data_IF_785144764718
#
_entry.id   IF_785144764718
#
_cell.length_a   1.000
_cell.length_b   1.000
_cell.length_c   1.000
_cell.angle_alpha   90.00
_cell.angle_beta   90.00
_cell.angle_gamma   90.00
#
_symmetry.space_group_name_H-M   'P 1'
#
loop_
_entity.id
_entity.type
_entity.pdbx_description
1 polymer ?
#
# COMPACT_ATOMS: atom_id res chain seq x y z
N UNK A 1 -55.39 29.56 4.14
CA UNK A 1 -54.39 30.52 3.59
C UNK A 1 -54.00 29.80 3.26
N UNK A 2 -53.85 29.75 1.25
CA UNK A 2 -53.41 29.14 0.11
C UNK A 2 -52.00 30.22 -0.54
N UNK A 3 -50.80 29.18 -0.97
CA UNK A 3 -50.35 29.60 -1.50
C UNK A 3 -49.95 28.45 -2.65
N UNK A 4 -50.75 27.92 -4.02
CA UNK A 4 -50.54 28.53 -5.61
C UNK A 4 -49.29 27.68 -6.31
N UNK A 5 -48.98 27.37 -6.72
CA UNK A 5 -48.29 26.64 -7.36
C UNK A 5 -48.78 27.51 -9.15
N UNK A 6 -47.85 27.67 -9.83
CA UNK A 6 -47.37 27.25 -11.12
C UNK A 6 -45.87 27.50 -12.00
N UNK A 7 -45.79 27.77 -12.57
CA UNK A 7 -44.67 26.91 -13.10
C UNK A 7 -43.21 26.91 -13.97
N UNK A 8 -42.58 26.73 -14.14
CA UNK A 8 -42.35 26.56 -15.73
C UNK A 8 -41.29 25.23 -16.13
N UNK A 9 -41.41 24.47 -17.20
CA UNK A 9 -40.81 23.06 -18.16
C UNK A 9 -38.85 23.08 -17.71
N UNK A 10 -38.75 22.02 -17.44
CA UNK A 10 -38.17 20.93 -19.07
C UNK A 10 -38.01 19.56 -18.15
N UNK A 11 -39.27 19.17 -18.86
CA UNK A 11 -38.34 17.36 -19.30
C UNK A 11 -37.04 17.20 -20.07
N UNK A 12 -36.33 16.50 -19.55
CA UNK A 12 -35.37 15.34 -20.67
C UNK A 12 -35.27 14.21 -19.41
N UNK A 13 -35.53 12.77 -19.94
CA UNK A 13 -34.79 11.86 -19.43
C UNK A 13 -33.43 11.97 -19.56
N UNK A 14 -32.26 12.04 -18.22
CA UNK A 14 -31.33 12.20 -18.48
C UNK A 14 -31.11 10.39 -19.44
N UNK A 15 -30.89 10.51 -20.57
CA UNK A 15 -30.43 9.50 -21.23
C UNK A 15 -29.05 9.02 -21.06
N UNK A 16 -28.48 8.63 -20.12
CA UNK A 16 -27.32 8.21 -20.40
C UNK A 16 -26.86 6.56 -21.22
N UNK A 17 -26.15 7.56 -22.30
CA UNK A 17 -25.87 6.48 -23.40
C UNK A 17 -24.62 6.33 -22.91
N UNK A 18 -24.11 5.18 -22.67
CA UNK A 18 -22.52 4.54 -22.10
C UNK A 18 -22.20 3.86 -23.56
N UNK A 19 -21.51 4.55 -24.18
CA UNK A 19 -21.11 3.48 -25.50
C UNK A 19 -19.67 2.75 -24.88
N UNK A 20 -19.99 1.39 -24.53
CA UNK A 20 -19.45 0.63 -24.03
C UNK A 20 -18.60 -0.16 -24.99
N UNK A 21 -16.99 -0.07 -25.48
CA UNK A 21 -16.10 -0.39 -26.25
C UNK A 21 -16.00 -1.53 -25.43
N UNK A 22 -16.16 -2.96 -25.21
CA UNK A 22 -15.53 -3.95 -24.36
C UNK A 22 -14.68 -4.42 -25.55
N UNK A 23 -13.36 -4.91 -24.94
CA UNK A 23 -12.68 -5.74 -25.63
C UNK A 23 -11.53 -6.49 -24.61
N UNK A 24 -12.08 -7.83 -24.63
CA UNK A 24 -11.21 -8.85 -23.70
C UNK A 24 -11.78 -9.05 -22.67
N UNK A 25 -11.30 -10.78 -21.80
CA UNK A 25 -11.74 -11.13 -20.70
C UNK A 25 -10.61 -10.68 -19.73
N UNK A 26 -9.64 -10.18 -19.45
CA UNK A 26 -8.23 -9.93 -18.80
C UNK A 26 -8.87 -8.18 -18.14
N UNK A 27 -9.11 -8.15 -17.51
CA UNK A 27 -9.28 -6.46 -16.29
C UNK A 27 -9.15 -5.48 -17.35
N UNK A 28 -10.17 -4.94 -17.92
CA UNK A 28 -10.05 -4.00 -19.27
C UNK A 28 -10.01 -2.48 -18.65
N UNK A 29 -9.00 -2.24 -19.19
CA UNK A 29 -8.91 -0.82 -18.91
C UNK A 29 -9.75 -0.63 -20.10
N UNK A 30 -10.68 0.92 -19.39
CA UNK A 30 -11.88 1.44 -20.62
C UNK A 30 -11.77 2.81 -20.09
N UNK A 31 -11.10 3.38 -21.34
CA UNK A 31 -11.54 5.22 -21.14
C UNK A 31 -12.85 4.96 -22.27
N UNK A 32 -13.44 5.64 -21.67
CA UNK A 32 -15.11 6.16 -21.78
C UNK A 32 -15.42 7.31 -21.18
N UNK A 33 -15.88 7.94 -22.48
CA UNK A 33 -16.54 9.58 -22.49
C UNK A 33 -17.93 9.26 -21.90
N UNK A 34 -17.69 10.01 -20.29
CA UNK A 34 -19.35 10.57 -19.83
C UNK A 34 -19.69 11.72 -20.24
N UNK A 35 -21.39 11.98 -20.25
CA UNK A 35 -21.79 13.27 -20.84
C UNK A 35 -22.68 13.95 -19.55
N UNK A 36 -21.70 14.65 -18.87
CA UNK A 36 -22.52 15.76 -17.91
C UNK A 36 -23.04 16.85 -18.65
N UNK A 37 -23.55 17.08 -19.16
CA UNK A 37 -24.61 17.82 -19.89
C UNK A 37 -23.88 17.93 -21.24
N UNK A 38 -23.51 19.34 -21.99
CA UNK A 38 -22.65 19.29 -23.26
C UNK A 38 -21.16 19.05 -23.19
N UNK A 39 -20.59 18.94 -22.33
CA UNK A 39 -19.39 18.68 -22.10
C UNK A 39 -19.22 17.29 -22.16
N UNK A 40 -17.71 16.48 -22.95
CA UNK A 40 -17.35 14.79 -22.70
C UNK A 40 -16.39 15.38 -22.06
N UNK A 41 -16.78 14.56 -20.68
CA UNK A 41 -15.88 14.45 -19.29
C UNK A 41 -14.92 12.62 -19.84
N UNK A 42 -13.61 12.79 -19.77
CA UNK A 42 -12.77 11.49 -19.88
C UNK A 42 -12.85 10.76 -18.47
N UNK A 43 -13.46 9.72 -18.38
CA UNK A 43 -13.11 9.15 -17.37
C UNK A 43 -12.41 7.75 -17.70
N UNK A 44 -11.35 8.39 -16.95
CA UNK A 44 -10.09 6.80 -16.65
C UNK A 44 -11.02 6.09 -15.04
N UNK A 45 -11.33 4.40 -15.95
CA UNK A 45 -11.53 3.94 -14.90
C UNK A 45 -9.41 3.51 -14.55
N UNK A 46 -9.17 3.92 -13.53
CA UNK A 46 -7.80 3.53 -12.84
C UNK A 46 -7.95 1.77 -12.98
N UNK A 47 -7.01 0.92 -13.74
CA UNK A 47 -7.72 -0.57 -13.10
C UNK A 47 -7.29 -0.67 -11.54
N UNK A 48 -8.02 -1.66 -10.85
CA UNK A 48 -8.51 -1.36 -9.32
C UNK A 48 -7.28 -1.18 -8.52
N UNK A 49 -7.51 -0.98 -7.35
CA UNK A 49 -6.71 -0.10 -5.92
C UNK A 49 -5.58 -0.91 -5.93
N UNK A 50 -5.39 -2.94 -6.42
CA UNK A 50 -4.13 -3.78 -6.12
C UNK A 50 -3.61 -3.60 -8.05
N UNK A 51 -2.20 -3.87 -7.72
CA UNK A 51 -1.25 -4.30 -8.97
C UNK A 51 -0.52 -5.47 -8.15
N UNK A 52 -0.26 -6.18 -9.38
CA UNK A 52 1.04 -7.28 -9.14
C UNK A 52 1.96 -6.63 -8.35
N UNK A 53 2.82 -7.32 -7.65
CA UNK A 53 3.97 -7.32 -6.86
C UNK A 53 5.38 -6.77 -8.30
N UNK A 54 5.18 -7.66 -9.50
CA UNK A 54 6.14 -6.90 -10.77
C UNK A 54 5.48 -5.67 -11.23
N UNK A 55 4.15 -5.03 -10.62
CA UNK A 55 4.58 -3.46 -11.15
C UNK A 55 4.80 -2.14 -10.07
N UNK A 56 4.89 -2.67 -8.80
CA UNK A 56 5.75 -1.85 -7.81
C UNK A 56 7.12 -1.48 -8.12
N UNK A 57 7.44 -0.23 -7.15
CA UNK A 57 8.58 0.30 -7.58
C UNK A 57 9.76 0.54 -7.00
N UNK A 58 10.96 0.64 -7.03
CA UNK A 58 12.35 0.61 -6.15
C UNK A 58 12.19 -0.82 -5.42
N UNK A 59 12.49 -1.41 -4.43
CA UNK A 59 12.66 -1.95 -3.91
C UNK A 59 11.33 -3.14 -3.78
N UNK A 60 10.55 -2.43 -3.60
CA UNK A 60 8.88 -3.18 -3.20
C UNK A 60 9.06 -4.83 -3.67
N UNK A 61 8.99 -4.65 -5.16
CA UNK A 61 8.48 -5.85 -5.68
C UNK A 61 9.67 -7.36 -5.11
N UNK A 62 10.92 -7.15 -4.88
CA UNK A 62 11.81 -7.33 -3.83
C UNK A 62 11.67 -7.76 -2.84
N UNK A 63 10.88 -6.91 -2.28
CA UNK A 63 10.70 -7.05 -0.35
C UNK A 63 9.01 -8.36 -0.48
N UNK A 64 8.76 -8.09 -1.67
CA UNK A 64 7.82 -8.71 -1.55
C UNK A 64 7.65 -10.13 -1.55
N UNK A 65 8.62 -10.45 -2.55
CA UNK A 65 9.33 -11.49 -3.30
C UNK A 65 10.01 -12.73 -1.93
N UNK A 66 10.37 -11.26 -0.89
CA UNK A 66 11.10 -12.35 0.33
C UNK A 66 10.49 -12.75 1.25
N UNK A 67 8.81 -11.42 1.36
CA UNK A 67 8.49 -12.10 2.49
C UNK A 67 7.66 -13.30 2.04
N UNK A 68 6.98 -13.14 0.70
CA UNK A 68 6.63 -14.72 0.38
C UNK A 68 7.24 -15.71 0.47
N UNK A 69 8.95 -15.82 0.46
CA UNK A 69 9.23 -16.74 0.70
C UNK A 69 9.64 -17.00 2.19
N UNK A 70 9.27 -16.20 2.84
CA UNK A 70 9.37 -16.44 4.30
C UNK A 70 8.29 -17.03 5.35
N UNK A 71 8.99 -18.14 6.48
CA UNK A 71 8.45 -18.87 6.83
C UNK A 71 7.00 -18.74 7.62
N UNK A 72 7.71 -17.19 7.88
CA UNK A 72 6.54 -16.63 8.93
C UNK A 72 5.25 -16.32 7.75
N UNK A 73 5.36 -16.20 6.66
CA UNK A 73 3.91 -15.82 5.63
C UNK A 73 3.39 -17.01 5.12
N UNK A 74 2.53 -16.87 5.59
CA UNK A 74 1.10 -17.72 5.72
C UNK A 74 -0.39 -17.29 4.43
N UNK A 75 0.18 -15.84 3.40
CA UNK A 75 -1.02 -15.15 2.94
C UNK A 75 -1.41 -15.59 1.72
N UNK A 76 -0.44 -16.55 1.50
CA UNK A 76 -1.27 -16.89 -0.30
C UNK A 76 -0.64 -15.94 -1.19
N UNK A 77 -1.58 -15.19 -2.38
CA UNK A 77 -1.08 -14.85 -3.27
C UNK A 77 -0.89 -13.11 -2.41
N UNK A 78 0.15 -12.59 -2.79
CA UNK A 78 0.65 -10.98 -2.79
C UNK A 78 0.23 -10.04 -4.08
N UNK A 79 -0.32 -9.03 -3.54
CA UNK A 79 -0.78 -8.15 -4.12
C UNK A 79 0.07 -6.43 -3.31
N UNK A 80 0.06 -5.81 -3.97
CA UNK A 80 0.46 -4.48 -4.27
C UNK A 80 -0.75 -3.29 -4.28
N UNK A 81 -0.51 -2.20 -3.49
CA UNK A 81 -1.28 -0.97 -3.21
C UNK A 81 -0.95 -0.19 -4.96
N UNK A 82 -1.73 0.48 -5.53
CA UNK A 82 -1.30 1.07 -6.73
C UNK A 82 -0.79 2.55 -6.33
N UNK A 83 -1.34 3.17 -5.21
CA UNK A 83 -1.26 4.23 -5.03
C UNK A 83 -0.63 4.45 -3.28
N UNK A 84 0.05 4.11 -3.28
CA UNK A 84 1.08 3.82 -1.56
C UNK A 84 1.13 5.06 -1.03
N UNK A 85 0.12 5.27 -0.07
CA UNK A 85 0.54 6.49 1.03
C UNK A 85 0.36 5.73 2.23
N UNK A 86 0.13 3.99 2.45
CA UNK A 86 0.17 3.00 3.48
C UNK A 86 -0.80 2.22 3.64
N UNK A 87 -1.17 1.12 2.96
CA UNK A 87 -0.63 -0.09 3.20
C UNK A 87 0.29 -0.35 1.71
N UNK A 88 1.68 -0.91 1.80
CA UNK A 88 2.14 -1.30 0.98
C UNK A 88 1.77 -2.43 0.05
N UNK A 89 1.31 -3.24 0.83
CA UNK A 89 1.07 -4.69 0.64
C UNK A 89 -0.41 -5.19 1.01
N UNK A 90 -0.76 -6.09 0.31
CA UNK A 90 -2.04 -7.18 0.99
C UNK A 90 -1.99 -8.14 0.20
N UNK A 91 -2.11 -9.33 0.83
CA UNK A 91 -2.62 -10.69 0.87
C UNK A 91 -3.77 -11.42 0.27
N UNK A 92 -4.13 -12.88 0.09
CA UNK A 92 -5.36 -13.01 -0.50
C UNK A 92 -6.02 -13.63 1.06
N UNK A 93 -5.94 -13.25 2.00
CA UNK A 93 -6.30 -13.30 3.27
C UNK A 93 -6.72 -12.02 3.98
N UNK A 94 -6.73 -10.77 3.06
CA UNK A 94 -6.88 -9.64 3.22
C UNK A 94 -5.98 -8.70 4.20
N UNK A 95 -4.92 -9.12 4.81
CA UNK A 95 -3.78 -8.93 5.95
C UNK A 95 -3.49 -7.75 4.74
N UNK A 96 -2.67 -6.86 5.75
CA UNK A 96 -1.99 -5.57 5.49
C UNK A 96 -0.42 -5.75 5.93
N UNK A 97 0.13 -5.06 5.03
CA UNK A 97 1.49 -5.39 5.10
C UNK A 97 2.18 -3.80 4.79
N UNK A 98 3.19 -3.62 6.05
CA UNK A 98 3.69 -2.04 5.65
C UNK A 98 5.22 -2.21 5.96
N UNK A 99 6.07 -1.80 4.68
CA UNK A 99 7.30 -2.29 4.72
C UNK A 99 8.09 -1.22 4.93
N UNK A 100 9.80 -1.42 5.72
CA UNK A 100 10.58 -0.25 6.09
C UNK A 100 11.79 -1.14 5.17
N UNK A 101 12.80 -0.15 5.54
CA UNK A 101 14.36 -0.71 5.16
C UNK A 101 14.51 -1.79 4.02
N UNK A 102 13.63 -1.32 2.76
CA UNK A 102 14.10 -1.70 1.42
C UNK A 102 15.93 -1.91 1.68
N UNK A 103 16.49 -2.46 0.73
CA UNK A 103 17.76 -2.50 0.09
C UNK A 103 18.55 -1.26 0.33
N UNK A 104 17.69 -0.33 -1.04
CA UNK A 104 18.32 0.90 -1.07
C UNK A 104 18.37 1.49 0.09
N UNK A 105 17.65 1.37 1.02
CA UNK A 105 17.83 2.14 2.28
C UNK A 105 19.13 1.68 3.16
N UNK A 106 19.52 0.83 3.14
CA UNK A 106 20.51 0.24 3.96
C UNK A 106 21.87 0.83 2.91
N UNK A 107 22.24 0.66 2.12
CA UNK A 107 23.14 1.28 1.20
C UNK A 107 23.10 2.88 0.68
N UNK A 108 22.54 3.33 1.54
CA UNK A 108 22.01 4.79 0.75
C UNK A 108 23.26 5.41 1.37
N UNK A 109 23.98 6.02 0.55
CA UNK A 109 25.20 7.29 0.78
C UNK A 109 25.15 8.30 1.94
N UNK A 110 24.63 8.21 2.01
CA UNK A 110 23.31 9.39 2.86
C UNK A 110 22.65 8.97 4.04
N UNK A 111 22.73 7.27 4.54
CA UNK A 111 22.40 6.77 5.55
C UNK A 111 22.35 7.57 6.92
N UNK A 112 21.52 7.09 7.42
CA UNK A 112 21.50 7.84 8.65
C UNK A 112 20.39 6.67 9.45
N UNK A 113 21.23 6.39 10.49
CA UNK A 113 20.90 5.24 11.43
C UNK A 113 19.97 5.67 12.40
N UNK A 114 20.23 7.08 13.24
CA UNK A 114 18.70 7.27 14.33
C UNK A 114 17.61 8.02 12.99
N UNK A 115 17.74 8.24 11.94
CA UNK A 115 16.17 8.22 10.78
C UNK A 115 15.63 6.73 10.59
N UNK A 116 16.62 5.90 10.16
CA UNK A 116 16.39 4.72 9.77
C UNK A 116 15.62 3.97 11.12
N UNK A 117 16.35 3.82 12.59
CA UNK A 117 15.86 3.65 13.90
C UNK A 117 14.37 4.27 14.11
N UNK A 118 14.28 5.64 14.16
CA UNK A 118 12.78 6.22 13.91
C UNK A 118 11.88 5.64 13.42
N UNK A 119 11.97 5.55 11.84
CA UNK A 119 11.24 4.74 10.89
C UNK A 119 10.86 3.58 11.46
N UNK A 120 11.57 2.50 11.57
CA UNK A 120 11.35 1.48 12.17
C UNK A 120 10.30 1.65 13.19
N UNK A 121 10.80 2.18 14.30
CA UNK A 121 10.09 2.40 15.77
C UNK A 121 8.29 2.98 14.88
N UNK A 122 8.09 4.03 14.42
CA UNK A 122 7.16 4.66 13.21
C UNK A 122 6.40 3.38 13.07
N UNK A 123 6.60 2.09 12.62
CA UNK A 123 6.03 1.71 11.57
C UNK A 123 4.90 0.77 12.86
N UNK A 124 6.01 0.37 13.99
CA UNK A 124 5.53 -0.65 14.75
C UNK A 124 4.79 -0.25 16.08
N UNK A 125 5.23 1.11 16.15
CA UNK A 125 4.63 1.80 17.52
C UNK A 125 3.46 2.98 17.22
N UNK A 126 3.59 3.72 16.10
CA UNK A 126 3.16 4.54 15.76
C UNK A 126 1.83 4.84 14.39
N UNK A 127 1.87 4.13 13.49
CA UNK A 127 0.83 3.92 12.40
C UNK A 127 0.19 2.55 12.89
N UNK A 128 -0.96 2.93 12.65
CA UNK A 128 -2.10 2.05 12.60
C UNK A 128 -2.95 1.56 11.68
N UNK A 129 -3.44 0.49 11.61
CA UNK A 129 -4.42 0.10 10.30
C UNK A 129 -3.70 -1.01 9.75
N UNK A 130 -2.80 -1.37 10.27
CA UNK A 130 -2.02 -2.24 9.42
C UNK A 130 -2.05 -4.27 9.87
N UNK A 131 -1.51 -4.97 9.56
CA UNK A 131 -1.49 -6.14 10.36
C UNK A 131 0.04 -6.10 11.06
N UNK A 132 0.84 -6.02 9.56
CA UNK A 132 2.62 -6.91 9.67
C UNK A 132 3.02 -5.35 9.38
N UNK A 133 4.29 -5.15 10.13
CA UNK A 133 5.26 -3.95 9.73
C UNK A 133 6.58 -5.95 9.36
N UNK A 134 6.74 -5.21 7.82
CA UNK A 134 8.00 -6.05 7.19
C UNK A 134 9.37 -5.15 7.22
N UNK A 135 10.04 -5.31 8.25
CA UNK A 135 11.16 -5.04 8.44
C UNK A 135 12.31 -5.58 7.72
N UNK A 136 12.52 -5.22 5.91
CA UNK A 136 13.77 -5.97 5.38
C UNK A 136 15.06 -5.29 5.76
N UNK A 137 15.91 -6.20 6.06
CA UNK A 137 17.48 -5.92 6.55
C UNK A 137 17.92 -6.29 5.90
N UNK A 138 17.98 -6.69 4.16
CA UNK A 138 18.34 -7.02 2.90
C UNK A 138 19.60 -6.16 2.52
N UNK A 139 21.21 -6.20 2.79
CA UNK A 139 22.00 -5.26 2.26
C UNK A 139 22.03 -4.22 3.56
N UNK A 140 21.71 -4.60 4.76
CA UNK A 140 22.81 -4.22 5.94
C UNK A 140 23.65 -4.69 6.48
N UNK A 141 24.32 -3.97 6.67
CA UNK A 141 25.95 -4.17 7.32
C UNK A 141 25.39 -5.23 8.42
N UNK A 142 26.35 -5.35 9.24
CA UNK A 142 26.50 -5.94 10.51
C UNK A 142 26.16 -5.38 11.58
N UNK A 143 26.92 -3.87 11.71
CA UNK A 143 26.96 -2.83 12.36
C UNK A 143 25.46 -2.12 12.14
N UNK A 144 24.74 -2.19 10.97
CA UNK A 144 23.08 -1.18 11.28
C UNK A 144 22.68 -2.59 11.92
N UNK A 145 22.67 -3.96 11.34
CA UNK A 145 21.78 -4.97 11.76
C UNK A 145 22.13 -4.85 13.32
N UNK A 146 23.01 -4.75 14.24
CA UNK A 146 23.52 -4.99 15.75
C UNK A 146 22.72 -3.82 16.39
N UNK A 147 22.42 -2.59 15.72
CA UNK A 147 21.79 -1.05 16.10
C UNK A 147 20.33 -1.31 16.02
N UNK A 148 19.80 -2.57 15.13
CA UNK A 148 18.17 -2.51 15.13
C UNK A 148 17.95 -3.10 15.88
N UNK A 149 18.47 -4.56 16.40
CA UNK A 149 18.43 -5.52 17.28
C UNK A 149 18.51 -4.74 18.50
N UNK A 150 19.48 -3.88 19.09
CA UNK A 150 19.77 -3.42 20.59
C UNK A 150 18.34 -2.60 20.66
N UNK A 151 18.13 -1.89 19.79
CA UNK A 151 16.32 -0.68 19.56
C UNK A 151 15.49 -1.69 19.89
N UNK A 152 15.18 -3.02 19.27
CA UNK A 152 14.26 -3.85 19.49
C UNK A 152 14.38 -4.21 20.55
N UNK A 153 15.22 -4.53 21.05
CA UNK A 153 15.30 -5.36 22.22
C UNK A 153 15.13 -4.24 23.58
N UNK A 154 15.70 -2.95 23.29
CA UNK A 154 15.57 -1.79 24.83
C UNK A 154 13.37 -1.62 24.31
N UNK A 155 12.79 -1.57 22.89
CA UNK A 155 11.77 -1.35 23.25
C UNK A 155 10.82 -2.63 24.27
N UNK A 156 11.29 -3.79 23.30
CA UNK A 156 11.10 -4.76 23.79
C UNK A 156 10.93 -5.19 25.35
N UNK A 157 12.33 -4.85 26.26
CA UNK A 157 11.70 -4.44 27.31
C UNK A 157 11.25 -3.24 28.08
N UNK A 158 10.73 -2.57 27.26
CA UNK A 158 9.91 -1.12 27.96
C UNK A 158 8.48 -2.22 28.16
N UNK A 159 7.73 -2.21 29.57
CA UNK A 159 6.58 -2.32 29.49
C UNK A 159 4.96 -1.71 29.15
N UNK A 160 5.11 -0.53 28.94
CA UNK A 160 4.71 0.92 28.46
C UNK A 160 4.93 0.51 26.71
N UNK A 161 5.55 -0.18 26.20
CA UNK A 161 5.71 -0.13 24.82
C UNK A 161 4.76 -1.20 24.34
N UNK A 162 3.94 -1.13 23.39
CA UNK A 162 2.91 -1.97 23.18
C UNK A 162 3.05 -1.92 21.43
N UNK A 163 3.25 -2.70 20.50
CA UNK A 163 3.37 -3.15 19.02
C UNK A 163 1.73 -3.22 18.68
N UNK A 164 1.79 -1.80 17.52
CA UNK A 164 0.47 -1.65 17.05
C UNK A 164 0.28 -2.93 15.94
N UNK A 165 1.51 -2.94 15.30
CA UNK A 165 1.40 -4.13 14.06
C UNK A 165 2.56 -5.29 14.34
N UNK A 166 2.48 -6.37 13.76
CA UNK A 166 3.16 -7.83 14.22
C UNK A 166 4.21 -7.39 13.32
N UNK A 167 5.72 -7.41 13.67
CA UNK A 167 7.11 -7.49 13.11
C UNK A 167 7.36 -8.32 12.69
N UNK A 168 7.31 -8.69 10.97
CA UNK A 168 8.50 -9.84 10.33
C UNK A 168 9.98 -9.36 10.09
N UNK A 169 10.41 -9.53 10.06
CA UNK A 169 12.12 -9.64 10.02
C UNK A 169 12.64 -10.61 8.92
N UNK A 170 12.91 -9.54 7.68
CA UNK A 170 13.52 -10.42 6.22
C UNK A 170 15.14 -10.18 6.51
N UNK A 171 16.12 -11.07 5.53
CA UNK A 171 17.66 -10.50 5.19
C UNK A 171 18.15 -10.63 6.48
N UNK A 172 17.84 -10.80 7.72
CA UNK A 172 18.76 -10.49 8.73
C UNK A 172 19.28 -11.96 9.14
N UNK A 173 19.88 -12.63 7.58
CA UNK A 173 20.87 -14.14 8.29
C UNK A 173 21.96 -13.44 8.65
N UNK A 174 22.60 -14.01 9.97
CA UNK A 174 23.91 -13.69 10.63
C UNK A 174 24.28 -15.36 9.61
#
# INVERSE_FOLDING_TARGET
MSVKLIPDRIRAPLAFRALCLIDGPHSPRYTYYAFAGNAPILVHNAGGEYCNISELKGDEPSTAARLMASKEYSGGQLRGFRDTNNPDFIDARGRTYDAVGGPSAWTNPNYNEGKMIRSIWKHIYAKSGFNYTVLDMTGASSAQIDAVFSSLDSWAANPAMKPLNKLIILGGGY
#
